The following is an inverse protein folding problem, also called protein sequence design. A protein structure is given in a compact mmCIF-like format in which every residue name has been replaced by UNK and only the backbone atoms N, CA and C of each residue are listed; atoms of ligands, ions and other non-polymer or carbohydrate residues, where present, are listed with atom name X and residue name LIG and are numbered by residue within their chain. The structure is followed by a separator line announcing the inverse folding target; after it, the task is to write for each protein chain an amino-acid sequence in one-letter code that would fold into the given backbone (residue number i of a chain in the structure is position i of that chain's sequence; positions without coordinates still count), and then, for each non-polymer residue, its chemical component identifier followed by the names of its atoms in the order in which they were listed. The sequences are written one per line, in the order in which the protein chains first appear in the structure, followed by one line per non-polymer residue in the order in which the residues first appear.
data_IF_990038176425
#
_entry.id   IF_990038176425
#
_cell.length_a   1.000
_cell.length_b   1.000
_cell.length_c   1.000
_cell.angle_alpha   90.00
_cell.angle_beta   90.00
_cell.angle_gamma   90.00
#
_symmetry.space_group_name_H-M   'P 1'
#
loop_
_entity.id
_entity.type
_entity.pdbx_description
1 polymer ?
#
# COMPACT_ATOMS: atom_id res chain seq x y z
N UNK A 1 39.65 -21.44 -13.57
CA UNK A 1 39.38 -20.86 -12.27
C UNK A 1 37.59 -20.82 -12.31
N UNK A 2 36.92 -21.70 -11.55
CA UNK A 2 35.64 -21.63 -11.89
C UNK A 2 35.12 -21.01 -11.50
N UNK A 3 34.29 -20.05 -12.14
CA UNK A 3 32.48 -18.81 -12.08
C UNK A 3 31.67 -19.40 -11.06
N UNK A 4 31.35 -19.23 -9.84
CA UNK A 4 29.83 -19.86 -9.10
C UNK A 4 29.02 -18.81 -9.96
N UNK A 5 27.57 -19.08 -11.00
CA UNK A 5 26.91 -18.53 -10.99
C UNK A 5 25.57 -19.19 -10.27
N UNK A 6 25.77 -18.14 -9.21
CA UNK A 6 24.63 -17.99 -8.20
C UNK A 6 23.23 -17.70 -9.42
N UNK A 7 22.45 -19.22 -9.34
CA UNK A 7 21.05 -19.08 -9.80
C UNK A 7 20.34 -18.32 -9.42
N UNK A 8 19.58 -17.68 -9.93
CA UNK A 8 18.40 -16.87 -9.51
C UNK A 8 17.63 -17.91 -9.15
N UNK A 9 16.95 -17.61 -8.24
CA UNK A 9 16.14 -18.49 -7.48
C UNK A 9 14.60 -18.64 -8.72
N UNK A 10 14.85 -19.54 -9.21
CA UNK A 10 13.71 -19.86 -10.07
C UNK A 10 12.40 -20.44 -9.33
N UNK A 11 11.65 -19.33 -8.82
CA UNK A 11 10.59 -19.62 -8.54
C UNK A 11 9.95 -20.42 -9.71
N UNK A 12 9.49 -22.36 -9.59
CA UNK A 12 8.93 -22.47 -10.77
C UNK A 12 7.96 -21.45 -11.50
N UNK A 13 7.76 -20.61 -12.66
CA UNK A 13 6.83 -20.08 -12.88
C UNK A 13 5.49 -20.56 -13.08
N UNK A 14 4.96 -20.27 -12.57
CA UNK A 14 3.27 -20.64 -12.88
C UNK A 14 3.13 -21.56 -13.95
N UNK A 15 3.02 -22.58 -14.47
CA UNK A 15 2.64 -23.09 -15.92
C UNK A 15 2.07 -22.52 -16.72
N UNK A 16 1.05 -21.58 -16.25
CA UNK A 16 -0.20 -20.42 -16.84
C UNK A 16 0.13 -19.29 -17.39
N UNK A 17 1.27 -18.71 -16.41
CA UNK A 17 1.88 -17.46 -16.31
C UNK A 17 2.56 -17.62 -18.42
N UNK A 18 2.50 -16.72 -18.83
CA UNK A 18 2.93 -16.76 -20.29
C UNK A 18 1.83 -17.21 -21.82
N UNK A 19 1.34 -18.38 -20.79
CA UNK A 19 -0.12 -19.18 -22.06
C UNK A 19 -0.63 -17.93 -22.29
N UNK A 20 -1.61 -17.90 -23.80
CA UNK A 20 -2.43 -17.28 -24.31
C UNK A 20 -3.66 -17.92 -23.76
N UNK A 21 -4.94 -16.83 -23.51
CA UNK A 21 -5.95 -17.40 -23.34
C UNK A 21 -6.95 -18.69 -24.34
N UNK A 22 -7.43 -19.71 -23.91
CA UNK A 22 -7.82 -20.73 -24.55
C UNK A 22 -8.73 -19.92 -25.37
N UNK A 23 -8.79 -20.56 -26.48
CA UNK A 23 -10.36 -20.35 -27.54
C UNK A 23 -11.62 -21.18 -26.97
N UNK A 24 -12.51 -19.77 -26.58
CA UNK A 24 -14.03 -19.97 -25.97
C UNK A 24 -13.37 -19.74 -24.91
N UNK A 25 -12.12 -19.17 -24.04
CA UNK A 25 -12.16 -18.93 -22.81
C UNK A 25 -13.13 -17.96 -22.32
N UNK A 26 -14.37 -18.05 -21.59
CA UNK A 26 -15.10 -17.12 -20.67
C UNK A 26 -14.53 -16.97 -19.36
N UNK A 27 -13.62 -15.75 -18.97
CA UNK A 27 -13.43 -15.61 -17.67
C UNK A 27 -14.69 -15.58 -17.00
N UNK A 28 -14.13 -16.02 -15.42
CA UNK A 28 -14.98 -16.39 -14.61
C UNK A 28 -16.32 -17.74 -14.93
N UNK A 29 -16.85 -17.72 -16.09
CA UNK A 29 -17.56 -19.12 -16.70
C UNK A 29 -17.19 -20.18 -16.00
N UNK A 30 -15.60 -20.82 -16.66
CA UNK A 30 -15.16 -21.48 -16.19
C UNK A 30 -14.85 -21.65 -14.68
N UNK A 31 -15.06 -20.98 -14.50
CA UNK A 31 -14.40 -20.89 -12.61
C UNK A 31 -15.74 -21.48 -11.93
N UNK A 32 -16.86 -21.43 -12.85
CA UNK A 32 -18.72 -22.07 -11.91
C UNK A 32 -18.69 -20.13 -11.31
N UNK A 33 -18.32 -19.19 -11.50
CA UNK A 33 -18.70 -17.65 -10.84
C UNK A 33 -19.77 -17.49 -11.57
N UNK A 34 -20.86 -17.07 -10.61
CA UNK A 34 -21.86 -16.31 -11.41
C UNK A 34 -22.37 -15.47 -10.27
N UNK A 35 -22.69 -14.19 -11.35
CA UNK A 35 -22.63 -13.07 -10.39
C UNK A 35 -23.77 -13.49 -9.56
N UNK A 36 -24.03 -12.37 -8.45
CA UNK A 36 -25.27 -12.84 -7.19
C UNK A 36 -26.27 -11.70 -7.98
N UNK A 37 -27.43 -12.69 -8.76
CA UNK A 37 -28.98 -11.93 -8.82
C UNK A 37 -28.99 -11.08 -7.99
N UNK A 38 -28.87 -9.82 -8.49
CA UNK A 38 -29.96 -8.35 -7.47
C UNK A 38 -31.24 -8.14 -8.17
N UNK A 39 -31.86 -7.47 -7.18
CA UNK A 39 -33.51 -7.47 -7.49
C UNK A 39 -33.61 -6.87 -9.00
N UNK A 40 -32.68 -6.04 -8.95
CA UNK A 40 -32.43 -5.20 -10.70
C UNK A 40 -32.23 -6.16 -11.66
N UNK A 41 -31.63 -7.51 -11.91
CA UNK A 41 -31.10 -8.26 -12.78
C UNK A 41 -32.67 -9.40 -13.32
N UNK A 42 -33.11 -9.00 -11.87
CA UNK A 42 -34.39 -10.03 -12.20
C UNK A 42 -35.82 -9.90 -13.56
N UNK A 43 -35.45 -8.46 -13.71
CA UNK A 43 -36.86 -7.63 -14.18
C UNK A 43 -38.06 -7.72 -13.11
N UNK A 44 -39.04 -7.24 -14.28
CA UNK A 44 -40.60 -7.55 -13.89
C UNK A 44 -40.78 -9.39 -13.83
N UNK A 45 -41.19 -9.35 -12.70
CA UNK A 45 -41.92 -10.91 -12.24
C UNK A 45 -41.91 -11.86 -13.70
N UNK A 46 -40.97 -12.63 -13.89
CA UNK A 46 -41.36 -13.92 -15.01
C UNK A 46 -42.86 -14.65 -14.52
N UNK A 47 -43.66 -14.44 -15.61
CA UNK A 47 -44.87 -15.34 -15.86
C UNK A 47 -44.39 -16.76 -15.26
N UNK A 48 -45.33 -17.65 -14.18
CA UNK A 48 -45.60 -18.66 -13.68
C UNK A 48 -45.00 -19.90 -13.93
N UNK A 49 -45.11 -19.96 -15.88
CA UNK A 49 -45.42 -21.21 -15.96
C UNK A 49 -43.98 -21.44 -17.12
N UNK A 50 -42.80 -20.44 -16.50
CA UNK A 50 -41.42 -20.92 -16.77
C UNK A 50 -40.78 -21.90 -16.17
N UNK A 51 -41.11 -23.23 -15.91
CA UNK A 51 -40.65 -23.97 -15.33
C UNK A 51 -39.48 -24.78 -16.86
N UNK A 52 -38.43 -24.52 -16.60
CA UNK A 52 -37.12 -25.39 -16.61
C UNK A 52 -35.90 -25.41 -15.79
N UNK A 53 -35.89 -26.39 -15.28
CA UNK A 53 -35.25 -26.85 -14.06
C UNK A 53 -33.78 -27.25 -15.38
N UNK A 54 -33.09 -26.38 -15.39
CA UNK A 54 -31.63 -26.98 -16.58
C UNK A 54 -30.73 -26.52 -16.12
N UNK A 55 -29.94 -27.07 -14.96
CA UNK A 55 -28.53 -26.29 -14.09
C UNK A 55 -27.39 -26.33 -15.42
N UNK A 56 -27.78 -25.57 -16.33
CA UNK A 56 -27.11 -25.25 -18.05
C UNK A 56 -27.86 -24.11 -18.31
N UNK A 57 -26.92 -23.11 -18.00
CA UNK A 57 -27.31 -21.45 -19.11
C UNK A 57 -26.97 -21.90 -20.78
N UNK A 58 -28.28 -22.45 -21.16
CA UNK A 58 -28.51 -22.52 -22.40
C UNK A 58 -27.80 -20.69 -23.48
N UNK A 59 -26.34 -20.94 -23.82
CA UNK A 59 -25.35 -20.19 -23.95
C UNK A 59 -26.06 -20.12 -25.59
N UNK A 60 -27.13 -19.26 -26.00
CA UNK A 60 -27.43 -19.10 -27.12
C UNK A 60 -25.82 -18.14 -27.81
N UNK A 61 -24.83 -19.00 -28.46
CA UNK A 61 -23.87 -17.60 -28.97
C UNK A 61 -24.36 -16.11 -29.63
N UNK A 62 -24.57 -15.82 -28.12
CA UNK A 62 -24.59 -14.14 -28.27
C UNK A 62 -23.48 -13.68 -29.00
N UNK A 63 -23.93 -12.40 -30.17
CA UNK A 63 -23.12 -12.08 -31.42
C UNK A 63 -22.41 -11.63 -30.07
N UNK A 64 -20.85 -11.27 -30.14
CA UNK A 64 -19.76 -10.71 -29.45
C UNK A 64 -20.87 -9.28 -29.02
N UNK A 65 -20.82 -8.98 -27.63
CA UNK A 65 -21.45 -7.60 -27.42
C UNK A 65 -20.18 -7.03 -28.01
N UNK A 66 -20.43 -6.42 -29.08
CA UNK A 66 -19.64 -5.62 -29.32
C UNK A 66 -19.52 -4.30 -28.16
N UNK A 67 -18.54 -4.16 -27.69
CA UNK A 67 -17.68 -3.00 -27.20
C UNK A 67 -18.93 -1.77 -26.29
N UNK A 68 -19.79 -2.32 -26.19
CA UNK A 68 -20.74 -0.80 -25.22
C UNK A 68 -19.76 -0.85 -23.73
N UNK A 69 -18.93 0.03 -23.61
CA UNK A 69 -18.17 0.23 -22.67
C UNK A 69 -18.96 0.14 -21.30
N UNK A 70 -18.40 -0.61 -20.37
CA UNK A 70 -19.03 -1.23 -19.00
C UNK A 70 -18.97 0.24 -18.70
N UNK A 71 -20.71 0.91 -17.72
CA UNK A 71 -20.43 2.25 -17.72
C UNK A 71 -19.50 2.07 -15.81
N UNK A 72 -18.51 2.78 -16.18
CA UNK A 72 -17.66 2.90 -14.81
C UNK A 72 -18.41 3.15 -13.76
N UNK A 73 -19.31 2.92 -12.63
CA UNK A 73 -19.95 3.10 -11.79
C UNK A 73 -19.29 2.88 -10.30
N UNK A 74 -18.29 2.71 -9.87
CA UNK A 74 -16.94 2.54 -9.51
C UNK A 74 -16.97 3.87 -8.43
N UNK A 75 -16.94 4.30 -7.18
CA UNK A 75 -16.92 5.52 -6.26
C UNK A 75 -16.18 5.92 -6.39
N UNK A 76 -14.92 5.76 -7.10
CA UNK A 76 -13.90 6.25 -7.63
C UNK A 76 -14.22 7.62 -8.75
N UNK A 77 -14.98 7.09 -9.86
CA UNK A 77 -15.59 7.85 -10.72
C UNK A 77 -17.07 8.82 -10.20
N UNK A 78 -17.66 8.15 -9.07
CA UNK A 78 -18.45 9.28 -8.29
C UNK A 78 -18.14 10.25 -7.73
N UNK A 79 -18.64 11.60 -8.34
CA UNK A 79 -18.34 12.61 -7.75
C UNK A 79 -20.44 13.50 -7.16
N UNK A 80 -20.27 13.54 -5.85
CA UNK A 80 -21.48 14.17 -5.47
C UNK A 80 -22.18 15.59 -6.02
N UNK A 81 -21.31 16.38 -6.45
CA UNK A 81 -21.85 17.33 -7.01
C UNK A 81 -21.75 16.90 -8.98
N UNK A 82 -21.05 16.39 -9.42
CA UNK A 82 -21.16 16.29 -10.70
C UNK A 82 -21.55 14.86 -11.12
N UNK A 83 -22.39 13.72 -10.10
CA UNK A 83 -22.53 12.93 -10.07
C UNK A 83 -21.35 11.43 -10.95
N UNK A 84 -22.04 10.75 -12.22
CA UNK A 84 -20.40 10.00 -12.33
C UNK A 84 -20.00 10.37 -13.28
N UNK A 85 -18.94 10.55 -13.52
CA UNK A 85 -17.88 11.02 -14.28
C UNK A 85 -17.92 10.27 -15.78
N UNK A 86 -17.83 11.13 -16.73
CA UNK A 86 -17.93 10.77 -18.01
C UNK A 86 -19.20 11.24 -19.38
N UNK A 87 -19.07 11.01 -20.28
CA UNK A 87 -20.10 11.85 -21.31
C UNK A 87 -20.85 10.91 -21.57
N UNK A 88 -21.94 10.95 -21.08
CA UNK A 88 -23.42 10.53 -21.58
C UNK A 88 -23.71 10.34 -23.37
N UNK A 89 -23.09 11.37 -23.87
CA UNK A 89 -23.97 12.19 -25.26
C UNK A 89 -22.58 11.37 -26.46
N UNK A 90 -21.63 11.08 -25.86
CA UNK A 90 -20.54 10.72 -26.79
C UNK A 90 -20.60 9.23 -27.64
N UNK A 91 -21.82 8.70 -27.15
CA UNK A 91 -21.89 7.63 -28.23
C UNK A 91 -23.11 7.44 -29.06
N UNK A 92 -23.41 8.72 -29.29
CA UNK A 92 -24.30 8.96 -30.22
C UNK A 92 -23.89 9.99 -31.57
N UNK A 93 -24.22 9.29 -33.11
CA UNK A 93 -23.91 9.96 -34.35
C UNK A 93 -23.39 10.92 -33.96
N UNK A 94 -21.85 11.13 -34.53
CA UNK A 94 -21.87 12.74 -34.74
C UNK A 94 -21.49 13.23 -35.97
N UNK A 95 -22.76 14.46 -36.14
CA UNK A 95 -22.44 14.90 -37.75
C UNK A 95 -21.96 16.30 -37.87
N UNK A 96 -22.18 16.68 -39.29
CA UNK A 96 -21.13 18.05 -39.79
C UNK A 96 -22.01 18.88 -38.55
N UNK A 97 -23.68 18.99 -38.57
CA UNK A 97 -24.05 19.82 -38.11
C UNK A 97 -23.68 19.88 -36.49
N UNK A 98 -23.05 18.79 -35.67
CA UNK A 98 -22.98 18.85 -34.61
C UNK A 98 -21.88 19.63 -33.68
N UNK A 99 -21.01 19.21 -34.77
CA UNK A 99 -19.16 19.93 -34.53
C UNK A 99 -19.74 21.35 -34.89
N UNK A 100 -20.54 22.02 -35.49
CA UNK A 100 -20.82 23.32 -36.10
C UNK A 100 -21.35 23.91 -35.08
N UNK A 101 -22.37 23.02 -34.21
CA UNK A 101 -23.52 23.73 -32.87
C UNK A 101 -22.30 23.78 -32.34
N UNK A 102 -21.15 22.03 -31.81
CA UNK A 102 -20.42 22.64 -30.37
C UNK A 102 -19.12 23.92 -30.78
N UNK A 103 -18.66 23.83 -31.94
CA UNK A 103 -18.17 25.34 -32.37
C UNK A 103 -18.65 26.66 -31.66
N UNK A 104 -19.88 26.75 -31.95
CA UNK A 104 -20.61 27.90 -31.90
C UNK A 104 -20.22 27.96 -30.18
N UNK A 105 -21.17 27.17 -29.57
CA UNK A 105 -21.44 26.78 -28.12
C UNK A 105 -20.34 27.17 -27.38
N UNK A 106 -19.28 26.50 -28.03
CA UNK A 106 -17.56 26.87 -27.52
C UNK A 106 -17.44 28.50 -27.44
N UNK A 107 -17.58 28.82 -28.56
CA UNK A 107 -17.29 30.10 -28.25
C UNK A 107 -18.22 31.43 -27.74
N UNK A 108 -19.19 30.98 -27.61
CA UNK A 108 -20.10 31.55 -26.61
C UNK A 108 -19.56 31.64 -25.12
N UNK A 109 -19.11 30.33 -24.49
CA UNK A 109 -18.50 29.81 -23.56
C UNK A 109 -17.49 30.43 -23.36
N UNK A 110 -16.40 30.43 -24.33
CA UNK A 110 -14.95 31.06 -24.46
C UNK A 110 -15.57 32.48 -24.21
N UNK A 111 -16.34 33.41 -25.12
CA UNK A 111 -16.24 34.98 -25.02
C UNK A 111 -17.06 35.51 -23.84
N UNK A 112 -18.22 33.87 -22.72
CA UNK A 112 -18.77 34.40 -21.84
C UNK A 112 -17.63 34.83 -20.21
N UNK A 113 -16.47 34.23 -20.79
CA UNK A 113 -15.25 33.83 -19.92
C UNK A 113 -14.44 34.90 -19.95
N UNK A 114 -14.22 35.85 -21.44
CA UNK A 114 -13.23 36.64 -21.83
C UNK A 114 -13.36 38.10 -20.55
N UNK A 115 -14.03 38.26 -20.23
CA UNK A 115 -14.01 39.13 -19.18
C UNK A 115 -13.19 38.99 -17.82
N UNK A 116 -12.69 38.01 -17.69
CA UNK A 116 -11.55 37.56 -16.35
C UNK A 116 -10.66 36.47 -16.98
N UNK A 117 -10.80 36.23 -17.86
CA UNK A 117 -9.94 35.03 -18.41
C UNK A 117 -8.65 35.59 -18.56
N UNK A 118 -8.15 36.08 -18.30
CA UNK A 118 -6.60 36.69 -18.29
C UNK A 118 -6.19 36.54 -16.71
N UNK A 119 -6.85 37.49 -15.85
CA UNK A 119 -6.93 37.22 -14.39
C UNK A 119 -6.86 36.34 -13.85
N UNK A 120 -8.15 34.99 -13.95
CA UNK A 120 -8.19 34.27 -13.13
C UNK A 120 -6.68 32.99 -14.19
N UNK A 121 -6.57 32.79 -15.36
CA UNK A 121 -5.62 32.24 -15.75
C UNK A 121 -4.24 32.45 -15.19
N UNK A 122 -3.90 33.91 -15.23
CA UNK A 122 -2.94 34.17 -14.13
C UNK A 122 -2.67 33.68 -12.67
N UNK A 123 -3.79 34.08 -12.08
CA UNK A 123 -4.07 33.34 -10.63
C UNK A 123 -3.67 32.11 -10.50
N UNK A 124 -4.75 31.20 -10.99
CA UNK A 124 -4.67 29.72 -11.56
C UNK A 124 -3.00 29.41 -11.79
N UNK A 125 -2.76 29.98 -12.55
CA UNK A 125 -1.19 29.63 -13.25
C UNK A 125 0.05 30.11 -12.02
N UNK A 126 0.10 31.21 -11.50
CA UNK A 126 0.58 31.61 -10.27
C UNK A 126 0.38 30.13 -8.74
N UNK A 127 -1.02 30.41 -8.87
CA UNK A 127 -1.45 29.22 -7.83
C UNK A 127 -0.93 28.04 -7.89
N UNK A 128 -1.06 27.46 -9.51
CA UNK A 128 -0.32 25.98 -9.74
C UNK A 128 0.81 26.12 -9.43
N UNK A 129 2.09 27.51 -10.15
CA UNK A 129 2.89 27.23 -9.79
C UNK A 129 3.78 27.61 -8.36
N UNK A 130 3.23 28.13 -7.71
CA UNK A 130 3.18 28.08 -6.12
C UNK A 130 2.90 26.73 -5.55
N UNK A 131 1.69 26.07 -5.77
CA UNK A 131 1.84 24.67 -5.60
C UNK A 131 2.74 23.56 -5.52
N UNK A 132 2.82 23.70 -6.90
CA UNK A 132 4.46 22.73 -7.58
C UNK A 132 5.79 23.80 -6.89
N UNK A 133 6.09 24.46 -6.05
CA UNK A 133 7.17 24.76 -5.73
C UNK A 133 6.97 24.43 -4.17
N UNK A 134 6.05 24.69 -3.21
CA UNK A 134 5.93 24.14 -2.00
C UNK A 134 5.54 22.56 -1.80
N UNK A 135 4.72 21.71 -2.57
CA UNK A 135 4.77 20.47 -2.90
C UNK A 135 4.48 20.19 -4.08
N UNK A 136 6.00 19.76 -4.28
CA UNK A 136 6.38 19.18 -5.71
C UNK A 136 5.88 17.58 -6.25
N UNK A 137 5.44 17.35 -7.00
CA UNK A 137 5.04 15.70 -7.08
C UNK A 137 6.47 15.13 -6.61
N UNK A 138 5.96 13.54 -6.19
CA UNK A 138 6.92 12.40 -6.08
C UNK A 138 8.19 12.32 -7.04
N UNK A 139 7.67 12.03 -8.18
CA UNK A 139 8.17 11.78 -9.60
C UNK A 139 9.19 13.13 -9.94
N UNK A 140 8.62 14.27 -9.66
CA UNK A 140 9.41 15.53 -10.18
C UNK A 140 10.94 15.85 -9.01
N UNK A 141 10.51 15.57 -7.67
CA UNK A 141 11.41 15.65 -7.02
C UNK A 141 12.92 14.12 -7.14
N UNK A 142 12.71 13.49 -7.62
CA UNK A 142 13.43 12.64 -8.19
C UNK A 142 13.64 12.68 -9.75
N UNK A 143 13.27 13.54 -10.24
CA UNK A 143 13.39 13.89 -11.86
C UNK A 143 14.89 14.16 -12.24
N UNK A 144 15.95 14.73 -11.27
CA UNK A 144 17.43 14.30 -11.48
C UNK A 144 17.75 13.28 -10.87
N UNK A 145 17.55 12.65 -9.89
CA UNK A 145 18.08 11.44 -9.85
C UNK A 145 17.78 10.74 -10.82
N UNK A 146 16.28 10.16 -11.51
CA UNK A 146 16.08 9.04 -12.38
C UNK A 146 16.80 9.74 -14.19
N UNK A 147 17.37 10.66 -13.79
CA UNK A 147 17.84 11.29 -14.74
C UNK A 147 19.97 10.79 -15.09
N UNK A 148 20.22 10.93 -13.38
CA UNK A 148 21.45 10.22 -12.98
C UNK A 148 21.68 9.12 -13.19
N UNK A 149 20.49 8.09 -13.01
CA UNK A 149 20.48 6.88 -13.58
C UNK A 149 20.60 6.10 -14.67
N UNK A 150 20.30 6.87 -15.85
CA UNK A 150 20.46 6.76 -16.85
C UNK A 150 22.00 6.73 -16.89
N UNK A 151 23.07 7.17 -16.21
CA UNK A 151 24.94 7.25 -16.21
C UNK A 151 25.06 5.50 -16.09
N UNK A 152 24.23 4.75 -15.33
CA UNK A 152 24.45 3.32 -14.75
C UNK A 152 24.35 2.40 -16.01
N UNK A 153 25.61 1.61 -15.86
CA UNK A 153 25.41 0.86 -17.40
C UNK A 153 24.69 -0.40 -17.20
N UNK A 154 23.99 -1.34 -18.20
CA UNK A 154 23.71 -2.33 -18.11
C UNK A 154 24.34 -3.74 -17.29
N UNK A 155 25.49 -3.75 -17.24
CA UNK A 155 26.17 -4.37 -16.31
C UNK A 155 26.26 -4.06 -14.73
N UNK A 156 26.21 -2.93 -14.45
CA UNK A 156 26.21 -2.39 -12.86
C UNK A 156 24.41 -2.91 -12.78
N UNK A 157 23.65 -2.76 -13.70
CA UNK A 157 22.04 -3.69 -13.25
C UNK A 157 21.99 -4.84 -12.74
N UNK A 158 23.19 -5.48 -13.65
CA UNK A 158 22.89 -7.03 -13.54
C UNK A 158 23.49 -7.23 -12.52
N UNK A 159 24.46 -6.26 -12.12
CA UNK A 159 25.38 -6.89 -10.88
C UNK A 159 24.47 -6.01 -9.57
N UNK A 160 23.34 -6.11 -9.70
CA UNK A 160 22.48 -5.32 -8.15
C UNK A 160 22.86 -6.61 -7.13
N UNK A 161 22.78 -6.41 -5.96
CA UNK A 161 22.72 -7.50 -4.92
C UNK A 161 21.13 -7.30 -4.54
N UNK A 162 20.53 -9.17 -4.39
CA UNK A 162 20.09 -8.76 -4.02
C UNK A 162 19.56 -8.34 -2.53
N UNK A 163 18.33 -8.05 -1.91
CA UNK A 163 18.13 -7.45 -0.47
C UNK A 163 17.92 -8.67 0.18
N UNK A 164 19.22 -9.20 0.63
CA UNK A 164 19.85 -10.26 1.45
C UNK A 164 18.94 -10.09 3.27
N UNK A 165 18.84 -10.79 3.53
CA UNK A 165 18.36 -10.61 5.40
C UNK A 165 19.02 -9.96 6.50
N UNK A 166 19.45 -8.44 6.18
CA UNK A 166 20.03 -7.50 6.24
C UNK A 166 20.31 -7.46 8.20
N UNK A 167 19.17 -8.18 8.43
CA UNK A 167 18.09 -7.75 10.25
C UNK A 167 18.34 -9.33 10.80
N UNK A 168 18.12 -10.42 9.83
CA UNK A 168 18.67 -11.49 10.44
C UNK A 168 16.58 -11.68 10.97
N UNK A 169 15.46 -11.42 10.23
CA UNK A 169 14.57 -11.22 11.12
C UNK A 169 13.84 -12.54 11.23
N UNK A 170 14.04 -13.11 10.19
CA UNK A 170 13.81 -14.75 9.96
C UNK A 170 14.30 -15.89 11.16
N UNK A 171 15.56 -15.35 11.12
CA UNK A 171 16.57 -16.41 12.18
C UNK A 171 15.99 -15.57 13.76
N UNK A 172 15.67 -14.53 13.81
CA UNK A 172 15.15 -13.38 15.62
C UNK A 172 14.00 -13.59 15.45
N UNK A 173 12.99 -14.38 14.92
CA UNK A 173 11.79 -14.55 15.52
C UNK A 173 11.38 -16.12 14.91
N UNK A 174 12.57 -17.24 14.99
CA UNK A 174 11.38 -18.27 15.03
C UNK A 174 10.33 -18.77 16.03
N UNK A 175 9.77 -18.15 16.48
CA UNK A 175 8.70 -18.31 17.73
C UNK A 175 7.94 -19.25 16.94
N UNK A 176 8.09 -20.67 16.94
CA UNK A 176 7.40 -21.69 16.60
C UNK A 176 6.35 -21.61 18.21
N UNK A 177 4.74 -21.03 17.88
CA UNK A 177 4.14 -20.86 19.04
C UNK A 177 4.36 -22.67 19.52
N UNK A 178 4.38 -22.58 20.63
CA UNK A 178 4.45 -23.90 21.39
C UNK A 178 3.96 -23.59 22.22
N UNK A 179 2.93 -24.35 22.17
CA UNK A 179 1.44 -24.56 23.34
C UNK A 179 1.86 -25.66 24.12
N UNK A 180 2.01 -25.48 25.46
CA UNK A 180 2.73 -26.56 26.47
C UNK A 180 1.21 -26.11 27.61
N UNK A 181 1.09 -27.38 28.39
CA UNK A 181 -0.26 -27.01 28.81
C UNK A 181 0.62 -26.04 30.37
N UNK A 182 -0.10 -25.91 30.98
CA UNK A 182 0.11 -24.73 31.90
C UNK A 182 0.25 -25.45 32.94
N UNK A 183 1.52 -25.13 34.13
CA UNK A 183 1.44 -26.32 35.72
C UNK A 183 0.36 -25.69 36.48
N UNK A 184 -0.16 -26.36 37.31
CA UNK A 184 -0.82 -26.37 38.32
C UNK A 184 -0.43 -25.56 39.19
N UNK A 185 1.09 -24.85 39.18
CA UNK A 185 1.44 -23.99 40.26
C UNK A 185 1.39 -22.51 39.92
N UNK A 186 0.61 -22.11 38.66
CA UNK A 186 -0.03 -20.92 38.53
C UNK A 186 -1.38 -20.63 39.07
N UNK A 187 -2.43 -21.84 39.19
CA UNK A 187 -3.52 -21.84 40.01
C UNK A 187 -3.24 -21.58 41.59
N UNK A 188 -2.12 -22.16 42.12
CA UNK A 188 -1.91 -22.04 43.47
C UNK A 188 -1.54 -20.92 43.82
N UNK A 189 -0.69 -19.67 42.48
CA UNK A 189 -0.09 -18.66 43.25
C UNK A 189 -0.70 -17.76 42.93
N UNK A 190 -2.25 -17.67 41.88
CA UNK A 190 -3.17 -17.11 41.74
C UNK A 190 -3.89 -17.02 43.18
N UNK A 191 -4.22 -18.18 43.61
CA UNK A 191 -4.74 -18.34 45.04
C UNK A 191 -3.82 -17.60 45.84
N UNK A 192 -2.50 -18.02 45.93
CA UNK A 192 -2.00 -16.74 47.03
C UNK A 192 -1.85 -15.15 47.17
N UNK A 193 -1.59 -15.23 45.63
CA UNK A 193 -1.93 -13.25 45.47
C UNK A 193 -3.16 -12.49 46.07
N UNK A 194 -4.39 -13.73 45.46
CA UNK A 194 -5.42 -13.25 46.72
C UNK A 194 -5.11 -12.85 47.86
N UNK A 195 -3.99 -13.59 48.51
CA UNK A 195 -3.67 -13.42 49.71
C UNK A 195 -3.05 -11.79 50.30
N UNK A 196 -4.06 -10.73 50.67
CA UNK A 196 -3.45 -9.66 51.11
C UNK A 196 -2.40 -10.20 52.12
N UNK A 197 -0.99 -9.65 52.06
CA UNK A 197 -0.36 -9.66 53.11
C UNK A 197 0.22 -7.88 53.74
N UNK A 198 0.04 -7.93 54.91
CA UNK A 198 -0.61 -6.49 55.64
C UNK A 198 0.91 -5.95 56.31
N UNK A 199 2.13 -6.38 55.97
CA UNK A 199 3.35 -6.27 56.13
C UNK A 199 4.32 -5.61 55.39
N UNK A 200 4.86 -4.06 55.34
CA UNK A 200 5.44 -3.52 54.44
C UNK A 200 7.67 -4.07 55.33
N UNK A 201 8.36 -4.34 54.15
CA UNK A 201 9.78 -4.32 54.52
C UNK A 201 10.42 -3.02 55.13
N UNK A 202 10.94 -2.86 56.12
CA UNK A 202 12.00 -1.61 56.68
C UNK A 202 12.87 -1.42 56.04
N UNK A 203 13.62 -2.18 55.12
CA UNK A 203 14.90 -1.86 54.70
C UNK A 203 14.78 -1.00 53.29
N UNK A 204 13.51 -0.85 52.63
CA UNK A 204 13.55 0.03 51.61
C UNK A 204 13.39 1.45 51.76
N UNK A 205 13.40 2.14 52.94
CA UNK A 205 13.28 3.27 53.47
C UNK A 205 14.47 4.15 53.65
N UNK A 206 15.26 2.98 54.24
CA UNK A 206 16.30 3.48 54.87
C UNK A 206 17.66 3.89 53.50
N UNK A 207 17.46 3.85 52.60
CA UNK A 207 18.72 4.15 51.47
C UNK A 207 18.09 5.17 50.56
N UNK A 208 17.73 6.35 50.74
CA UNK A 208 17.48 7.89 50.32
C UNK A 208 18.64 8.01 49.68
N UNK A 209 18.97 8.66 48.48
CA UNK A 209 19.84 9.71 47.97
C UNK A 209 21.01 9.09 47.16
N UNK A 210 21.46 9.61 45.44
CA UNK A 210 22.62 9.75 45.29
C UNK A 210 22.71 10.80 44.45
N UNK A 211 23.79 11.70 45.19
CA UNK A 211 24.29 12.50 44.96
C UNK A 211 25.48 13.11 43.30
N UNK A 212 25.16 13.44 42.64
CA UNK A 212 26.33 13.69 41.84
C UNK A 212 26.65 15.09 40.98
N UNK A 213 27.87 15.54 41.03
CA UNK A 213 27.84 17.05 40.81
C UNK A 213 28.90 16.82 39.23
N UNK A 214 28.58 17.43 38.24
CA UNK A 214 29.53 18.63 38.15
C UNK A 214 29.92 18.13 36.32
N UNK A 215 28.80 18.73 35.15
CA UNK A 215 29.44 18.53 33.82
C UNK A 215 30.48 19.72 33.14
N UNK A 216 31.08 19.12 32.50
CA UNK A 216 32.72 19.61 31.61
C UNK A 216 32.41 19.35 30.41
N UNK A 217 32.07 19.56 29.20
CA UNK A 217 32.56 19.09 28.23
C UNK A 217 33.50 19.28 27.47
N UNK A 218 34.64 18.41 26.74
CA UNK A 218 35.07 18.91 25.75
C UNK A 218 35.13 18.25 24.31
N UNK A 219 34.89 19.22 23.13
CA UNK A 219 33.91 18.80 21.69
C UNK A 219 34.43 17.52 21.18
N UNK A 220 34.66 16.59 21.89
CA UNK A 220 35.27 15.34 21.25
C UNK A 220 35.13 14.07 22.10
N UNK A 221 34.01 13.72 22.91
CA UNK A 221 34.02 12.84 23.82
C UNK A 221 33.80 11.19 23.19
N UNK A 222 34.88 10.68 22.81
CA UNK A 222 34.33 8.85 22.60
C UNK A 222 33.39 8.28 23.90
N UNK A 223 32.50 8.52 23.84
CA UNK A 223 31.29 7.89 24.92
C UNK A 223 32.00 6.13 25.02
N UNK A 224 32.69 5.38 24.66
CA UNK A 224 33.09 4.21 24.62
C UNK A 224 34.16 4.04 25.39
N UNK A 225 35.25 5.02 25.54
CA UNK A 225 36.69 5.45 26.20
C UNK A 225 36.12 5.60 27.90
N UNK A 226 34.78 6.35 27.89
CA UNK A 226 34.64 7.28 29.65
C UNK A 226 33.41 5.59 29.63
N UNK A 227 32.64 4.86 29.11
CA UNK A 227 32.39 4.07 29.68
C UNK A 227 33.22 2.75 30.20
N UNK A 228 34.29 2.09 29.63
CA UNK A 228 35.35 1.45 29.43
C UNK A 228 36.24 1.77 30.62
N UNK A 229 36.53 3.28 31.29
CA UNK A 229 37.05 3.53 31.87
C UNK A 229 36.68 3.20 33.40
N UNK A 230 35.53 3.66 33.38
CA UNK A 230 34.56 3.54 34.61
C UNK A 230 34.30 2.37 34.58
N UNK A 231 34.33 1.46 33.98
CA UNK A 231 34.18 -0.26 34.27
C UNK A 231 35.31 -0.75 34.72
N UNK A 232 36.67 -0.51 34.71
CA UNK A 232 37.73 -0.72 34.82
C UNK A 232 38.15 -0.25 36.03
N UNK A 233 37.90 1.33 36.57
CA UNK A 233 37.58 1.46 37.93
C UNK A 233 37.05 0.91 38.86
N UNK A 234 35.82 0.52 38.12
CA UNK A 234 34.80 -0.07 39.21
C UNK A 234 35.21 -2.09 39.36
N UNK A 235 36.02 -2.43 38.69
CA UNK A 235 36.47 -3.43 38.91
C UNK A 235 37.47 -3.91 39.82
N UNK A 236 38.52 -2.54 39.64
CA UNK A 236 39.83 -2.58 40.88
C UNK A 236 38.94 -2.24 41.77
N UNK A 237 38.17 -1.78 41.89
CA UNK A 237 37.40 -1.35 43.41
C UNK A 237 36.82 -2.80 43.76
N UNK A 238 35.55 -3.52 42.90
CA UNK A 238 35.77 -4.54 43.54
C UNK A 238 36.62 -6.14 43.77
N UNK A 239 37.42 -5.31 42.92
CA UNK A 239 38.73 -6.63 43.19
C UNK A 239 39.94 -6.37 44.68
N UNK A 240 39.73 -5.24 45.45
CA UNK A 240 39.84 -4.94 46.63
C UNK A 240 39.00 -5.11 48.00
N UNK A 241 37.77 -5.33 47.28
CA UNK A 241 37.19 -5.81 48.47
C UNK A 241 37.11 -7.97 48.40
#
# INVERSE_FOLDING_TARGET
MSGIQQSFVSKKKKAFIGLNAPLGYVPGLGRGATGFTTRSDIGPAREATDVTDDRHPYFKPGKPKEDEPEEDLNDANFDEFTGYGGSICAKDPYEKDDEEADMIYEAIDKRMDEKRKERREQRFKEEVERFRQERPKIQQQFSDLKRKLSMVSENEWDAIPEVGDVRNKKQRNPRKEKYSAMSDSFLAKAVAAGEMSNAVDATEQLRGGLDTPGLSTPSDIDMKKIGQARNSLMDIKLSQL
#
